data_IF_378529616927
#
_entry.id   IF_378529616927
#
_cell.length_a   1.000
_cell.length_b   1.000
_cell.length_c   1.000
_cell.angle_alpha   90.00
_cell.angle_beta   90.00
_cell.angle_gamma   90.00
#
_symmetry.space_group_name_H-M   'P 1'
#
loop_
_entity.id
_entity.type
_entity.pdbx_description
1 polymer ?
#
# COMPACT_ATOMS: atom_id res chain seq x y z
N UNK A 1 -14.71 -2.20 -4.81
CA UNK A 1 -13.08 -1.22 -4.95
C UNK A 1 -13.06 0.13 -5.23
N UNK A 2 -14.18 0.96 -4.43
CA UNK A 2 -14.57 2.06 -5.95
C UNK A 2 -14.02 2.98 -5.71
N UNK A 3 -12.82 3.21 -4.91
CA UNK A 3 -11.90 4.41 -3.94
C UNK A 3 -10.49 4.28 -4.92
N UNK A 4 -10.35 3.02 -5.73
CA UNK A 4 -9.26 3.01 -6.69
C UNK A 4 -9.23 2.86 -8.13
N UNK A 5 -9.12 2.94 -9.12
CA UNK A 5 -9.03 3.44 -10.29
C UNK A 5 -7.28 2.63 -10.75
N UNK A 6 -8.12 1.77 -11.34
CA UNK A 6 -6.68 1.15 -12.05
C UNK A 6 -6.20 1.95 -13.20
N UNK A 7 -4.54 2.05 -13.11
CA UNK A 7 -3.80 3.20 -13.65
C UNK A 7 -3.42 4.75 -13.33
N UNK A 8 -4.50 5.02 -12.23
CA UNK A 8 -4.48 6.36 -11.80
C UNK A 8 -3.44 6.24 -10.82
N UNK A 9 -3.33 7.32 -9.78
CA UNK A 9 -2.20 8.22 -8.73
C UNK A 9 -3.47 8.06 -7.61
N UNK A 10 -2.96 7.84 -6.60
CA UNK A 10 -3.48 8.54 -5.41
C UNK A 10 -2.22 8.57 -4.13
N UNK A 11 -2.39 9.19 -2.94
CA UNK A 11 -2.01 9.54 -1.67
C UNK A 11 -3.19 9.03 -0.71
N UNK A 12 -2.48 7.96 0.23
CA UNK A 12 -2.72 7.60 1.65
C UNK A 12 -2.28 8.55 2.29
N UNK A 13 -3.23 9.11 3.33
CA UNK A 13 -2.89 10.22 4.42
C UNK A 13 -3.51 9.03 5.44
N UNK A 14 -2.93 8.76 6.56
CA UNK A 14 -3.02 8.19 7.93
C UNK A 14 -4.09 9.25 8.21
N UNK A 15 -4.95 8.98 8.49
CA UNK A 15 -6.93 9.57 9.44
C UNK A 15 -6.23 10.01 11.37
N UNK A 16 -5.29 9.48 11.83
CA UNK A 16 -5.22 10.05 12.84
C UNK A 16 -3.69 10.78 12.81
N UNK A 17 -2.90 10.88 11.98
CA UNK A 17 -1.79 11.54 11.75
C UNK A 17 -1.96 12.48 10.92
N UNK A 18 -2.76 12.69 9.56
CA UNK A 18 -2.55 13.56 8.84
C UNK A 18 -1.34 13.47 8.13
N UNK A 19 -0.69 12.76 8.03
CA UNK A 19 0.77 12.61 6.98
C UNK A 19 0.53 11.58 6.02
N UNK A 20 1.41 11.03 5.03
CA UNK A 20 1.28 10.37 3.83
C UNK A 20 2.13 9.69 4.13
N UNK A 21 1.80 8.18 3.60
CA UNK A 21 2.46 7.34 3.30
C UNK A 21 3.40 7.81 2.28
N UNK A 22 4.58 7.49 2.83
CA UNK A 22 5.99 8.01 1.76
C UNK A 22 7.01 6.50 1.18
N UNK A 23 7.69 6.68 0.32
CA UNK A 23 8.89 6.13 -0.19
C UNK A 23 9.52 6.91 0.72
N UNK A 24 10.68 6.09 1.66
CA UNK A 24 11.76 6.83 2.00
C UNK A 24 12.84 6.94 0.86
N UNK A 25 13.74 7.75 1.44
CA UNK A 25 14.82 8.16 0.39
C UNK A 25 15.60 7.47 0.23
N UNK A 26 15.88 6.25 1.43
CA UNK A 26 16.43 4.88 1.41
C UNK A 26 16.23 4.20 0.21
N UNK A 27 15.21 4.39 -0.44
CA UNK A 27 14.42 3.53 -2.11
C UNK A 27 13.75 2.01 -1.55
N UNK A 28 13.78 1.79 0.05
CA UNK A 28 13.82 0.65 0.54
C UNK A 28 12.57 0.82 1.69
N UNK A 29 12.90 1.64 2.36
CA UNK A 29 11.54 2.02 3.71
C UNK A 29 10.27 2.76 3.23
N UNK A 30 9.31 2.60 3.88
CA UNK A 30 7.97 3.18 3.77
C UNK A 30 7.69 3.64 5.62
N UNK A 31 7.41 5.26 5.25
CA UNK A 31 7.35 5.81 6.10
C UNK A 31 6.33 7.15 6.47
N UNK A 32 6.11 7.81 7.02
CA UNK A 32 4.88 9.07 7.29
C UNK A 32 5.45 10.43 7.22
N UNK A 33 4.80 10.50 5.97
CA UNK A 33 5.78 12.88 6.20
C UNK A 33 4.43 13.13 6.01
N UNK A 34 4.70 14.67 6.29
CA UNK A 34 3.53 15.86 6.04
C UNK A 34 3.42 16.47 4.40
N UNK A 35 4.70 16.23 3.73
CA UNK A 35 4.86 16.25 2.58
C UNK A 35 4.21 15.67 1.37
N UNK A 36 2.78 16.50 1.08
CA UNK A 36 2.14 15.69 -0.21
C UNK A 36 2.72 15.92 -2.02
N UNK A 37 3.20 17.20 -1.71
CA UNK A 37 3.46 17.41 -3.26
C UNK A 37 4.43 16.76 -3.92
N UNK A 38 5.17 15.75 -3.58
CA UNK A 38 6.35 14.75 -3.84
C UNK A 38 5.75 13.83 -4.15
N UNK A 39 6.60 12.88 -5.47
CA UNK A 39 6.90 11.89 -5.60
C UNK A 39 6.72 10.91 -5.06
N UNK A 40 7.55 10.90 -3.87
CA UNK A 40 7.19 9.59 -2.68
C UNK A 40 6.06 9.43 -1.70
N UNK A 41 5.01 10.98 -1.95
CA UNK A 41 4.01 10.69 -2.01
C UNK A 41 2.94 10.03 -1.98
N UNK A 42 3.18 9.80 -3.89
CA UNK A 42 2.21 9.24 -5.32
C UNK A 42 2.70 7.51 -5.29
N UNK A 43 1.30 7.05 -5.07
CA UNK A 43 1.24 5.63 -5.30
C UNK A 43 0.51 5.52 -6.89
N UNK A 44 0.75 4.89 -7.45
CA UNK A 44 0.35 4.54 -8.97
C UNK A 44 -0.54 2.91 -8.29
N UNK A 45 -1.71 3.26 -8.98
CA UNK A 45 -2.81 1.90 -8.62
C UNK A 45 -2.55 0.93 -9.49
N UNK A 46 -2.47 -0.24 -9.50
CA UNK A 46 -2.66 -1.58 -10.19
C UNK A 46 -3.96 -2.33 -9.47
N UNK A 47 -4.51 -2.72 -10.51
CA UNK A 47 -5.53 -3.43 -9.96
C UNK A 47 -5.97 -5.05 -10.82
N UNK A 48 -5.71 -6.17 -9.75
CA UNK A 48 -5.46 -7.88 -10.31
C UNK A 48 -6.61 -8.04 -10.01
N UNK A 49 -7.23 -8.79 -11.16
CA UNK A 49 -9.02 -9.17 -11.07
C UNK A 49 -8.69 -11.06 -10.90
N UNK A 50 -7.45 -11.37 -10.72
CA UNK A 50 -7.74 -13.46 -10.54
C UNK A 50 -7.81 -13.47 -11.90
N UNK A 51 -7.63 -14.51 -12.58
CA UNK A 51 -8.37 -15.53 -13.82
C UNK A 51 -9.59 -16.00 -12.93
N UNK A 52 -10.38 -16.34 -14.62
CA UNK A 52 -11.48 -17.37 -13.67
C UNK A 52 -10.80 -18.67 -13.54
N UNK A 53 -9.55 -19.04 -14.13
CA UNK A 53 -9.14 -20.23 -14.33
C UNK A 53 -7.49 -20.53 -12.74
N UNK A 54 -7.38 -19.46 -12.31
CA UNK A 54 -6.45 -19.82 -11.04
C UNK A 54 -7.38 -20.23 -9.68
N UNK A 55 -7.12 -21.79 -10.21
CA UNK A 55 -7.62 -22.82 -9.43
C UNK A 55 -6.66 -23.49 -8.54
N UNK A 56 -5.27 -21.98 -8.22
CA UNK A 56 -4.24 -22.58 -7.79
C UNK A 56 -4.84 -21.88 -5.83
N UNK A 57 -5.54 -21.67 -5.42
CA UNK A 57 -5.32 -21.70 -4.16
C UNK A 57 -5.44 -20.48 -3.26
N UNK A 58 -5.40 -19.01 -3.88
CA UNK A 58 -5.10 -17.86 -3.36
C UNK A 58 -6.79 -17.62 -3.42
N UNK A 59 -7.60 -18.34 -3.11
CA UNK A 59 -8.98 -17.67 -2.53
C UNK A 59 -8.66 -17.05 -1.25
N UNK A 60 -8.00 -16.49 -0.41
CA UNK A 60 -8.11 -16.13 0.99
C UNK A 60 -8.79 -14.87 0.93
N UNK A 61 -8.81 -13.74 -0.18
CA UNK A 61 -9.09 -12.90 -0.17
C UNK A 61 -10.32 -12.48 -1.07
N UNK A 62 -11.24 -13.28 -2.32
CA UNK A 62 -12.58 -13.16 -3.09
C UNK A 62 -12.47 -12.05 -3.43
N UNK A 63 -11.85 -11.76 -4.51
CA UNK A 63 -11.71 -10.14 -5.14
C UNK A 63 -11.03 -9.66 -6.29
N UNK A 64 -10.98 -8.26 -6.07
CA UNK A 64 -10.05 -7.76 -6.57
C UNK A 64 -8.78 -7.24 -5.65
N UNK A 65 -7.21 -7.67 -6.53
CA UNK A 65 -6.42 -7.61 -5.74
C UNK A 65 -5.62 -5.58 -5.92
N UNK A 66 -4.96 -5.16 -5.13
CA UNK A 66 -4.43 -3.58 -5.20
C UNK A 66 -2.91 -4.00 -5.19
N UNK A 67 -2.26 -3.41 -5.93
CA UNK A 67 -0.70 -3.19 -6.12
C UNK A 67 -0.63 -1.64 -5.78
N UNK A 68 0.61 -1.22 -5.49
CA UNK A 68 0.71 -0.09 -5.06
C UNK A 68 2.43 0.59 -5.20
N UNK A 69 2.56 1.27 -6.33
CA UNK A 69 4.03 1.18 -7.11
C UNK A 69 4.03 2.75 -6.76
N UNK A 70 5.13 2.91 -6.37
CA UNK A 70 6.13 3.50 -5.61
C UNK A 70 5.98 4.68 -7.38
N UNK A 71 5.76 5.74 -7.45
CA UNK A 71 6.26 6.70 -8.32
C UNK A 71 7.01 7.49 -8.36
N UNK A 72 8.51 7.60 -7.23
CA UNK A 72 9.72 7.93 -6.56
C UNK A 72 10.54 6.80 -7.27
N UNK A 73 10.13 5.42 -6.90
CA UNK A 73 11.11 4.39 -7.02
C UNK A 73 11.06 3.31 -8.28
N UNK A 74 9.44 3.36 -8.32
CA UNK A 74 9.23 2.06 -9.33
C UNK A 74 9.26 0.79 -8.46
N UNK A 75 8.90 0.93 -7.62
CA UNK A 75 8.97 -0.36 -6.54
C UNK A 75 7.75 -0.61 -6.14
N UNK A 76 7.26 -1.60 -5.42
CA UNK A 76 6.15 -1.92 -4.72
C UNK A 76 5.84 -2.04 -3.53
N UNK A 77 5.14 -1.57 -2.68
CA UNK A 77 4.76 -1.60 -1.43
C UNK A 77 4.45 -3.05 -1.26
N UNK A 78 4.97 -3.49 -0.35
CA UNK A 78 5.34 -4.97 0.17
C UNK A 78 5.15 -4.79 1.46
N UNK A 79 4.35 -6.01 2.09
CA UNK A 79 4.12 -6.99 3.54
C UNK A 79 5.20 -7.84 3.35
N UNK A 80 6.25 -7.54 4.99
CA UNK A 80 7.53 -9.17 5.30
C UNK A 80 6.78 -9.55 6.47
N UNK A 81 7.23 -11.10 6.60
CA UNK A 81 7.32 -11.35 7.55
C UNK A 81 8.71 -10.71 8.89
N UNK A 82 9.05 -9.87 8.03
CA UNK A 82 10.43 -9.18 9.19
C UNK A 82 9.30 -8.50 10.43
N UNK A 83 10.37 -8.77 11.69
CA UNK A 83 10.01 -7.69 12.40
C UNK A 83 9.87 -6.32 11.79
N UNK A 84 9.10 -5.09 12.87
CA UNK A 84 9.28 -3.60 12.09
C UNK A 84 10.50 -3.19 13.36
N UNK A 85 11.08 -2.20 12.62
CA UNK A 85 11.62 -1.69 13.33
C UNK A 85 12.09 -1.25 14.80
N UNK A 86 12.69 -1.04 15.73
CA UNK A 86 12.83 -0.85 16.81
C UNK A 86 11.69 0.38 17.36
N UNK A 87 11.05 -0.04 18.23
CA UNK A 87 10.15 0.83 18.67
C UNK A 87 8.79 0.95 17.80
N UNK A 88 8.49 0.02 16.45
CA UNK A 88 7.05 0.01 15.85
C UNK A 88 6.62 -1.47 16.54
N UNK A 89 5.18 -1.34 15.84
CA UNK A 89 4.76 -2.30 15.92
C UNK A 89 4.37 -3.52 14.63
N UNK A 90 4.38 -4.55 14.84
CA UNK A 90 4.38 -5.32 13.86
C UNK A 90 5.35 -5.28 12.99
N UNK A 91 4.92 -6.20 11.90
CA UNK A 91 6.47 -6.56 10.97
C UNK A 91 6.06 -5.52 9.68
N UNK A 92 7.52 -5.60 9.03
CA UNK A 92 7.36 -4.32 8.37
C UNK A 92 7.02 -4.02 7.33
N UNK A 93 6.70 -2.83 6.71
CA UNK A 93 6.50 -2.79 5.51
C UNK A 93 7.63 -2.14 4.49
N UNK A 94 7.41 -2.48 3.07
CA UNK A 94 8.84 -1.91 2.31
C UNK A 94 8.54 -1.72 1.27
N UNK A 95 9.31 -1.53 0.36
CA UNK A 95 8.98 -1.27 -0.99
C UNK A 95 9.99 -2.59 -2.03
N UNK A 96 9.33 -3.32 -2.75
CA UNK A 96 10.54 -4.38 -3.19
C UNK A 96 10.16 -4.48 -4.94
N UNK A 97 11.16 -4.94 -5.78
CA UNK A 97 10.91 -5.30 -6.76
C UNK A 97 9.94 -6.18 -7.22
N UNK A 98 9.09 -6.15 -8.23
CA UNK A 98 8.20 -7.18 -8.53
C UNK A 98 8.81 -8.83 -9.35
N UNK A 99 9.93 -8.11 -9.23
CA UNK A 99 10.38 -10.04 -9.86
C UNK A 99 11.14 -10.92 -8.49
N UNK A 100 11.39 -9.88 -7.48
CA UNK A 100 11.54 -10.59 -6.11
C UNK A 100 10.75 -11.63 -6.16
N UNK A 101 10.98 -12.83 -5.42
CA UNK A 101 9.74 -14.13 -5.16
C UNK A 101 9.16 -13.88 -4.14
N UNK A 102 7.78 -13.91 -4.07
CA UNK A 102 6.72 -13.92 -2.99
C UNK A 102 5.91 -12.84 -3.79
N UNK A 103 5.25 -13.14 -4.67
CA UNK A 103 3.97 -12.32 -5.16
C UNK A 103 2.99 -11.80 -4.41
N UNK A 104 2.49 -12.47 -3.38
CA UNK A 104 1.61 -12.28 -2.18
C UNK A 104 2.15 -10.99 -1.48
N UNK A 105 3.41 -10.65 -0.94
CA UNK A 105 4.24 -9.72 -0.16
C UNK A 105 3.18 -8.14 -0.85
N UNK A 106 3.36 -7.95 -2.24
CA UNK A 106 2.80 -7.03 -2.74
C UNK A 106 0.73 -6.97 -2.55
N UNK A 107 0.62 -7.86 -2.32
CA UNK A 107 -1.16 -8.14 -2.73
C UNK A 107 -1.47 -7.22 -1.78
N UNK A 108 -2.91 -6.72 -2.21
CA UNK A 108 -3.43 -5.69 -0.84
C UNK A 108 -4.74 -5.56 -1.22
N UNK A 109 -5.76 -5.94 -0.26
CA UNK A 109 -7.16 -5.60 -0.48
C UNK A 109 -7.39 -4.34 0.46
N UNK A 110 -8.47 -3.66 -0.66
CA UNK A 110 -9.28 -2.44 0.37
C UNK A 110 -10.11 -2.86 0.31
N UNK A 111 -10.11 -3.15 2.02
CA UNK A 111 -11.18 -2.98 2.79
C UNK A 111 -12.25 -1.70 3.43
N UNK A 112 -13.21 -2.06 3.00
CA UNK A 112 -14.34 -0.49 3.79
C UNK A 112 -14.01 -0.62 5.37
N UNK A 113 -13.54 0.46 5.53
CA UNK A 113 -13.56 0.85 7.19
C UNK A 113 -14.93 1.51 7.85
N UNK A 114 -16.47 1.64 7.22
CA UNK A 114 -17.18 1.97 7.49
C UNK A 114 -17.27 3.62 8.16
N UNK A 115 -16.07 3.89 8.18
CA UNK A 115 -15.88 5.95 8.31
C UNK A 115 -15.43 6.61 7.48
N UNK A 116 -16.75 7.03 6.57
CA UNK A 116 -16.25 7.90 5.18
C UNK A 116 -16.46 7.30 4.03
N UNK A 117 -16.76 7.68 2.89
CA UNK A 117 -16.36 7.32 1.57
C UNK A 117 -15.06 7.63 0.85
N UNK A 118 -14.18 7.46 1.62
CA UNK A 118 -12.88 7.99 1.62
C UNK A 118 -12.04 7.46 2.15
N UNK A 119 -12.47 6.56 2.83
CA UNK A 119 -11.49 5.85 4.03
C UNK A 119 -11.64 4.57 4.36
N UNK A 120 -9.93 3.55 3.84
CA UNK A 120 -9.89 2.37 3.92
C UNK A 120 -8.81 1.65 4.77
N UNK A 121 -9.38 0.39 5.24
CA UNK A 121 -8.14 -0.75 5.62
C UNK A 121 -7.54 -1.11 4.47
N UNK A 122 -6.25 -1.23 4.48
CA UNK A 122 -5.44 -1.82 3.59
C UNK A 122 -4.70 -3.43 4.07
N UNK A 123 -5.55 -4.52 3.32
CA UNK A 123 -5.18 -5.85 3.98
C UNK A 123 -4.51 -6.73 3.06
N UNK A 124 -3.24 -6.98 4.08
CA UNK A 124 -2.18 -7.91 2.98
C UNK A 124 -2.60 -9.32 3.29
N UNK A 125 -2.18 -10.43 1.64
CA UNK A 125 -2.82 -11.91 2.14
C UNK A 125 -2.70 -12.51 3.76
N UNK A 126 -1.61 -12.22 4.40
CA UNK A 126 -1.53 -12.98 5.45
C UNK A 126 -2.75 -12.43 6.32
N UNK A 127 -3.79 -11.39 6.19
CA UNK A 127 -4.70 -10.97 6.76
C UNK A 127 -4.20 -9.85 8.30
N UNK A 128 -3.11 -9.15 8.06
CA UNK A 128 -2.49 -7.43 8.69
C UNK A 128 -2.83 -7.06 7.69
N UNK A 129 -3.19 -5.79 8.54
CA UNK A 129 -3.38 -4.46 7.69
C UNK A 129 -2.15 -3.15 8.02
N UNK A 130 -1.95 -2.42 6.89
CA UNK A 130 -1.28 -1.22 6.96
C UNK A 130 -1.32 -0.35 8.03
N UNK A 131 -0.54 0.24 8.92
CA UNK A 131 -0.24 0.43 10.07
C UNK A 131 0.65 1.93 10.46
N UNK A 132 -0.02 3.17 10.69
CA UNK A 132 1.07 4.29 10.43
C UNK A 132 1.32 4.35 12.41
N UNK A 133 2.37 4.04 12.52
CA UNK A 133 3.02 3.92 13.56
C UNK A 133 3.42 5.45 14.19
N UNK A 134 3.62 5.53 14.91
CA UNK A 134 4.13 6.97 16.03
C UNK A 134 2.50 7.95 16.73
N UNK A 135 1.66 6.70 17.61
CA UNK A 135 1.00 7.69 18.19
C UNK A 135 1.44 8.38 19.57
N UNK A 136 2.39 7.35 19.67
CA UNK A 136 3.00 7.91 21.09
C UNK A 136 4.04 8.83 21.07
N UNK A 137 4.65 8.43 20.26
CA UNK A 137 6.30 8.87 19.81
C UNK A 137 6.36 9.93 17.93
N UNK A 138 6.66 11.28 18.32
CA UNK A 138 6.31 11.90 16.75
C UNK A 138 7.34 11.50 16.33
N UNK A 139 8.68 10.97 16.92
CA UNK A 139 9.40 10.77 15.76
C UNK A 139 9.76 9.66 15.23
N UNK A 140 8.96 8.67 15.68
CA UNK A 140 8.83 7.45 14.80
C UNK A 140 7.67 7.49 13.60
N UNK A 141 7.91 7.56 12.69
CA UNK A 141 7.34 8.00 11.31
C UNK A 141 7.30 6.30 10.45
N UNK A 142 7.07 4.95 10.71
CA UNK A 142 7.06 4.18 10.63
C UNK A 142 5.49 3.51 10.14
N UNK A 143 6.12 2.97 9.10
CA UNK A 143 4.83 1.88 9.09
C UNK A 143 5.10 0.65 8.73
N UNK A 144 4.23 -0.11 8.82
CA UNK A 144 4.29 -1.27 9.74
C UNK A 144 2.76 -2.10 9.19
N UNK A 145 2.84 -3.62 9.47
CA UNK A 145 1.60 -4.60 8.95
C UNK A 145 1.55 -5.32 10.44
N UNK A 146 0.25 -5.05 10.58
CA UNK A 146 0.12 -5.72 12.43
C UNK A 146 -1.57 -6.05 12.11
N UNK A 147 -1.63 -7.09 12.90
CA UNK A 147 -3.46 -7.59 13.00
C UNK A 147 -4.01 -7.09 14.12
N UNK A 148 -3.24 -6.25 15.39
CA UNK A 148 -4.56 -5.18 16.22
C UNK A 148 -5.48 -4.62 15.29
N UNK A 149 -6.21 -4.33 15.21
CA UNK A 149 -7.23 -3.66 14.66
C UNK A 149 -7.22 -2.00 15.95
N UNK A 150 -6.71 -1.20 15.00
CA UNK A 150 -7.08 0.20 15.83
C UNK A 150 -7.10 1.43 14.73
N UNK A 151 -7.34 2.56 15.58
CA UNK A 151 -7.47 3.61 14.62
C UNK A 151 -6.22 4.05 13.49
N UNK A 152 -4.78 3.93 14.36
CA UNK A 152 -4.13 3.75 13.22
C UNK A 152 -3.80 3.11 11.55
N UNK A 153 -4.87 2.24 11.52
CA UNK A 153 -5.00 1.70 10.13
C UNK A 153 -5.92 1.98 8.86
N UNK A 154 -6.04 3.14 9.72
CA UNK A 154 -7.30 4.11 9.04
C UNK A 154 -6.58 4.76 7.46
N UNK A 155 -6.51 4.94 6.34
CA UNK A 155 -6.18 5.33 5.36
C UNK A 155 -7.09 6.62 5.02
N UNK A 156 -6.82 7.41 4.46
CA UNK A 156 -8.08 8.16 3.81
C UNK A 156 -7.32 8.03 2.35
N UNK A 157 -7.78 8.14 1.30
CA UNK A 157 -7.44 7.91 -0.24
C UNK A 157 -7.41 8.97 -0.77
N UNK A 158 -6.76 9.67 -1.25
CA UNK A 158 -6.88 10.89 -1.60
C UNK A 158 -6.17 10.58 -3.15
N UNK A 159 -7.30 10.66 -4.22
CA UNK A 159 -6.66 10.83 -5.99
C UNK A 159 -6.00 12.47 -6.55
N UNK A 160 -4.91 11.63 -7.01
CA UNK A 160 -3.64 12.38 -7.67
C UNK A 160 -4.48 12.92 -9.10
N UNK A 161 -4.78 13.78 -9.72
CA UNK A 161 -5.81 14.52 -10.61
C UNK A 161 -4.72 13.88 -11.49
N UNK A 162 -5.02 13.08 -12.86
CA UNK A 162 -4.36 13.11 -13.96
C UNK A 162 -4.12 14.93 -14.81
N UNK A 163 -2.42 14.82 -14.81
CA UNK A 163 -2.41 16.11 -16.10
C UNK A 163 -2.49 15.62 -17.52
N UNK A 164 -2.94 16.06 -18.58
CA UNK A 164 -3.09 15.99 -19.63
C UNK A 164 -1.84 15.62 -20.41
N UNK A 165 -0.28 15.78 -19.44
CA UNK A 165 0.98 15.47 -19.93
C UNK A 165 1.51 14.70 -19.35
N UNK A 166 0.82 13.69 -18.13
CA UNK A 166 1.49 12.24 -17.75
C UNK A 166 1.27 11.36 -18.26
N UNK A 167 2.61 10.83 -18.39
CA UNK A 167 2.57 9.03 -19.62
C UNK A 167 2.01 8.71 -18.52
N UNK A 168 1.45 7.67 -19.24
CA UNK A 168 0.29 6.45 -18.43
C UNK A 168 0.91 5.55 -18.24
N UNK A 169 1.02 5.00 -16.99
CA UNK A 169 1.95 4.27 -16.00
C UNK A 169 2.36 2.90 -17.00
N UNK A 170 3.25 2.39 -17.39
CA UNK A 170 3.51 1.10 -17.54
C UNK A 170 2.59 0.17 -17.06
N UNK A 171 2.00 -0.96 -17.68
CA UNK A 171 1.43 -2.19 -16.78
C UNK A 171 1.78 -2.28 -16.39
N UNK A 172 1.77 -3.42 -15.06
CA UNK A 172 3.01 -4.15 -14.39
C UNK A 172 2.85 -5.55 -15.72
N UNK A 173 4.13 -6.23 -15.84
CA UNK A 173 4.31 -7.49 -16.13
C UNK A 173 3.60 -8.55 -15.81
N UNK A 174 3.22 -8.84 -17.03
CA UNK A 174 2.31 -10.41 -16.78
C UNK A 174 2.77 -10.96 -16.22
N UNK A 175 1.94 -11.43 -14.50
CA UNK A 175 2.36 -12.23 -13.92
C UNK A 175 2.52 -13.75 -14.33
N UNK A 176 4.30 -14.00 -14.77
CA UNK A 176 4.70 -15.51 -15.34
C UNK A 176 4.18 -16.21 -13.97
N UNK A 177 3.78 -16.79 -13.46
CA UNK A 177 3.47 -17.48 -12.42
C UNK A 177 4.55 -18.96 -12.74
N UNK A 178 5.20 -19.55 -11.68
CA UNK A 178 6.40 -20.09 -12.12
C UNK A 178 5.79 -21.78 -11.64
#
# INVERSE_FOLDING_TARGET
MDRFQDGHHVRLRSLVHRTYLHAADDGESVTLNQVHGSLNAAWAVHIYNGGDDDAVGCDYFGGPRLLLHSAAYGRYLAATATPARLGHRGLRAELRDYDQPGVEAFMWQAVDSGFGDDVVLLRNVGGRYLRANGRFLRWNAGVSVDNSVSSMMYWVVEPIPAREDMPALPAPPPVSWP
#
